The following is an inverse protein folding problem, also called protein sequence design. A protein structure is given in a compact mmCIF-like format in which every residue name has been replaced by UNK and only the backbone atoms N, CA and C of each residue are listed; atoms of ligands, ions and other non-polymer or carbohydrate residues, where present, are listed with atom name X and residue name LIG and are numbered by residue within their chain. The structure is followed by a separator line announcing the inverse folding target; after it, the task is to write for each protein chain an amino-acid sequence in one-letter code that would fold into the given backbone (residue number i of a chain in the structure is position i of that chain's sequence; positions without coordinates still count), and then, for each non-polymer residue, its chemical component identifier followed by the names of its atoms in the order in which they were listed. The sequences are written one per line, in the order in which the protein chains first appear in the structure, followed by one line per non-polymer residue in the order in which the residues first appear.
data_IF_841214372313
#
_entry.id   IF_841214372313
#
_cell.length_a   1.000
_cell.length_b   1.000
_cell.length_c   1.000
_cell.angle_alpha   90.00
_cell.angle_beta   90.00
_cell.angle_gamma   90.00
#
_symmetry.space_group_name_H-M   'P 1'
#
loop_
_entity.id
_entity.type
_entity.pdbx_description
1 polymer ?
#
# COMPACT_ATOMS: atom_id res chain seq x y z
N UNK A 1 8.69 30.35 -27.67
CA UNK A 1 9.74 29.97 -26.71
C UNK A 1 10.18 28.34 -26.34
N UNK A 2 11.58 27.82 -26.74
CA UNK A 2 12.02 26.55 -26.82
C UNK A 2 11.63 26.26 -25.21
N UNK A 3 11.11 24.95 -24.36
CA UNK A 3 11.13 24.65 -23.59
C UNK A 3 12.83 23.97 -23.39
N UNK A 4 13.21 24.08 -21.64
CA UNK A 4 14.54 23.32 -21.34
C UNK A 4 13.91 22.47 -20.79
N UNK A 5 14.30 21.60 -20.93
CA UNK A 5 13.45 20.10 -20.15
C UNK A 5 14.59 19.49 -19.30
N UNK A 6 15.89 20.20 -19.50
CA UNK A 6 16.95 19.44 -18.73
C UNK A 6 16.55 19.53 -17.22
N UNK A 7 15.98 20.15 -16.65
CA UNK A 7 15.89 20.67 -15.53
C UNK A 7 14.62 19.92 -14.93
N UNK A 8 14.32 18.79 -15.69
CA UNK A 8 12.92 18.17 -14.92
C UNK A 8 13.27 17.13 -14.26
N UNK A 9 12.91 16.66 -13.16
CA UNK A 9 13.09 15.31 -13.12
C UNK A 9 12.99 13.83 -13.68
N UNK A 10 13.31 13.16 -13.05
CA UNK A 10 12.59 11.44 -14.34
C UNK A 10 11.20 11.61 -14.19
N UNK A 11 10.82 11.78 -13.01
CA UNK A 11 8.78 11.55 -12.70
C UNK A 11 8.53 12.10 -13.85
N UNK A 12 8.85 13.35 -13.80
CA UNK A 12 8.41 14.92 -14.52
C UNK A 12 8.57 14.81 -15.94
N UNK A 13 9.71 14.43 -16.72
CA UNK A 13 9.60 14.00 -17.71
C UNK A 13 8.89 12.86 -18.40
N UNK A 14 8.57 11.79 -17.47
CA UNK A 14 7.77 10.45 -17.82
C UNK A 14 6.65 10.80 -18.20
N UNK A 15 5.83 12.00 -17.05
CA UNK A 15 4.71 12.79 -16.80
C UNK A 15 4.37 13.02 -18.13
N UNK A 16 5.46 13.99 -18.67
CA UNK A 16 5.41 14.97 -19.91
C UNK A 16 5.59 14.26 -20.57
N UNK A 17 6.24 12.64 -21.59
CA UNK A 17 5.79 11.91 -22.43
C UNK A 17 4.68 11.74 -22.72
N UNK A 18 4.13 11.21 -21.31
CA UNK A 18 2.58 10.88 -21.30
C UNK A 18 1.35 11.32 -22.11
N UNK A 19 1.96 12.85 -21.62
CA UNK A 19 0.94 13.92 -21.62
C UNK A 19 1.41 14.73 -23.57
N UNK A 20 1.79 14.67 -23.89
CA UNK A 20 2.52 15.37 -25.35
C UNK A 20 1.76 14.84 -26.48
N UNK A 21 1.52 15.55 -27.28
CA UNK A 21 0.64 15.20 -28.61
C UNK A 21 1.73 14.88 -29.61
N UNK A 22 2.22 13.49 -29.31
CA UNK A 22 2.92 12.54 -30.58
C UNK A 22 2.80 12.90 -32.31
N UNK A 23 1.70 13.33 -32.39
CA UNK A 23 1.20 13.89 -33.91
C UNK A 23 1.65 15.01 -34.28
N UNK A 24 1.24 16.00 -33.12
CA UNK A 24 1.60 17.30 -33.47
C UNK A 24 2.95 17.84 -33.10
N UNK A 25 3.64 17.41 -32.03
CA UNK A 25 4.85 17.34 -31.37
C UNK A 25 6.08 16.31 -31.32
N UNK A 26 5.86 15.78 -32.38
CA UNK A 26 6.88 14.66 -32.57
C UNK A 26 8.57 14.80 -32.13
N UNK A 27 9.43 15.92 -32.54
CA UNK A 27 10.54 16.06 -31.90
C UNK A 27 10.69 16.45 -30.33
N UNK A 28 9.50 17.10 -29.83
CA UNK A 28 9.64 16.94 -28.22
C UNK A 28 9.37 15.49 -27.99
N UNK A 29 8.47 14.66 -28.11
CA UNK A 29 7.95 13.82 -27.94
C UNK A 29 9.58 12.56 -28.21
N UNK A 30 10.49 13.04 -29.10
CA UNK A 30 11.67 11.93 -29.01
C UNK A 30 12.48 12.61 -28.04
N UNK A 31 12.72 14.14 -27.77
CA UNK A 31 13.93 14.78 -27.05
C UNK A 31 13.39 14.83 -25.67
N UNK A 32 11.94 14.07 -25.16
CA UNK A 32 12.02 13.64 -23.83
C UNK A 32 12.25 12.36 -23.78
N UNK A 33 11.80 11.54 -24.40
CA UNK A 33 12.45 10.00 -24.28
C UNK A 33 13.62 9.95 -24.31
N UNK A 34 14.75 10.91 -25.05
CA UNK A 34 15.64 10.65 -25.40
C UNK A 34 16.82 11.13 -23.98
N UNK A 35 15.82 12.27 -22.92
CA UNK A 35 16.15 12.58 -21.76
C UNK A 35 15.81 11.62 -20.67
N UNK A 36 14.73 10.83 -20.45
CA UNK A 36 14.38 9.91 -20.19
C UNK A 36 15.67 8.34 -19.90
N UNK A 37 15.93 8.11 -20.76
CA UNK A 37 16.61 7.03 -20.87
C UNK A 37 18.83 7.59 -20.98
N UNK A 38 18.22 8.59 -21.04
CA UNK A 38 19.92 9.24 -20.64
C UNK A 38 19.69 9.32 -18.99
N UNK A 39 18.76 9.32 -18.44
CA UNK A 39 18.94 9.52 -16.95
C UNK A 39 18.77 8.41 -16.35
N UNK A 40 17.75 7.40 -16.61
CA UNK A 40 17.65 6.23 -16.65
C UNK A 40 19.19 5.01 -16.50
N UNK A 41 19.79 5.49 -17.68
CA UNK A 41 21.09 5.15 -17.67
C UNK A 41 22.52 5.88 -17.14
N UNK A 42 22.55 7.07 -17.10
CA UNK A 42 23.34 7.41 -16.31
C UNK A 42 24.25 7.08 -14.60
N UNK A 43 25.42 7.53 -14.38
CA UNK A 43 25.90 6.79 -13.61
C UNK A 43 25.29 8.41 -12.43
N UNK A 44 25.29 9.16 -12.49
CA UNK A 44 25.10 10.23 -11.62
C UNK A 44 23.49 10.66 -11.63
N UNK A 45 22.61 10.03 -11.09
CA UNK A 45 21.28 9.73 -10.72
C UNK A 45 21.34 11.08 -9.49
N UNK A 46 20.19 11.95 -9.92
CA UNK A 46 19.59 12.84 -8.49
C UNK A 46 19.09 11.26 -7.18
N UNK A 47 19.20 11.91 -6.45
CA UNK A 47 18.78 11.17 -4.94
C UNK A 47 16.77 10.64 -5.21
N UNK A 48 16.16 11.96 -5.81
CA UNK A 48 14.74 11.85 -6.17
C UNK A 48 14.86 10.83 -7.27
N UNK A 49 15.42 11.11 -8.37
CA UNK A 49 15.20 10.10 -9.70
C UNK A 49 15.83 8.68 -9.10
N UNK A 50 16.68 8.36 -8.40
CA UNK A 50 16.75 7.18 -7.43
C UNK A 50 15.88 6.38 -7.18
N UNK A 51 15.05 7.26 -5.94
CA UNK A 51 14.02 6.78 -5.12
C UNK A 51 13.03 6.49 -6.27
N UNK A 52 12.72 7.54 -7.30
CA UNK A 52 11.37 7.10 -8.15
C UNK A 52 11.87 5.44 -9.01
N UNK A 53 13.11 5.67 -9.31
CA UNK A 53 13.20 4.03 -9.97
C UNK A 53 13.37 2.97 -8.96
N UNK A 54 13.99 3.07 -7.32
CA UNK A 54 13.66 1.68 -6.73
C UNK A 54 12.00 1.72 -6.42
N UNK A 55 11.10 2.74 -6.79
CA UNK A 55 9.43 2.59 -6.55
C UNK A 55 8.92 2.00 -7.39
N UNK A 56 9.29 2.17 -8.86
CA UNK A 56 8.73 1.68 -9.82
C UNK A 56 9.33 0.12 -9.98
N UNK A 57 10.73 -0.19 -9.36
CA UNK A 57 10.61 -1.42 -9.88
C UNK A 57 9.53 -2.38 -8.52
N UNK A 58 8.99 -1.47 -7.55
CA UNK A 58 8.29 -2.61 -6.63
C UNK A 58 8.70 -3.53 -5.73
N UNK A 59 8.64 -4.82 -6.12
CA UNK A 59 8.92 -6.29 -5.49
C UNK A 59 10.40 -6.01 -5.49
N UNK A 60 11.02 -5.72 -6.79
CA UNK A 60 12.05 -5.40 -7.16
C UNK A 60 13.22 -5.30 -6.48
N UNK A 61 12.75 -3.92 -5.74
CA UNK A 61 14.10 -2.96 -5.11
C UNK A 61 13.24 -2.99 -3.59
N UNK A 62 14.11 -2.56 -2.51
CA UNK A 62 14.57 -2.36 -1.11
C UNK A 62 13.00 -1.52 -1.00
N UNK A 63 13.25 -0.04 -1.47
CA UNK A 63 11.96 1.01 -1.34
C UNK A 63 10.71 0.53 -1.79
N UNK A 64 10.63 0.16 -3.32
CA UNK A 64 9.06 -0.28 -3.21
C UNK A 64 8.74 -1.38 -2.73
N UNK A 65 9.85 -2.74 -2.02
CA UNK A 65 8.73 -3.17 -0.76
C UNK A 65 8.48 -2.56 0.43
N UNK A 66 9.41 -1.38 0.72
CA UNK A 66 8.89 -0.46 2.13
C UNK A 66 7.54 0.24 1.89
N UNK A 67 7.40 0.40 0.14
CA UNK A 67 6.07 1.26 -0.20
C UNK A 67 4.81 0.33 -0.02
N UNK A 68 5.14 -0.85 -0.33
CA UNK A 68 4.25 -1.86 -0.80
C UNK A 68 3.96 -2.23 0.41
N UNK A 69 4.61 -2.27 1.19
CA UNK A 69 4.10 -2.02 3.07
C UNK A 69 3.65 -1.25 4.03
N UNK A 70 3.91 -0.07 3.39
CA UNK A 70 3.65 0.82 4.00
C UNK A 70 1.55 1.13 3.61
N UNK A 71 1.43 0.60 1.82
CA UNK A 71 0.09 0.43 1.78
C UNK A 71 -0.55 -0.72 2.62
N UNK A 72 -0.11 -1.63 2.73
CA UNK A 72 -0.28 -2.38 3.65
C UNK A 72 -0.89 -2.23 5.00
N UNK A 73 0.21 -1.01 5.99
CA UNK A 73 -0.23 0.13 7.05
C UNK A 73 -1.57 0.71 6.80
N UNK A 74 -1.51 1.21 6.13
CA UNK A 74 -2.63 2.39 6.02
C UNK A 74 -3.79 1.45 5.21
N UNK A 75 -3.82 0.73 4.72
CA UNK A 75 -5.18 -0.39 4.94
C UNK A 75 -6.01 -1.12 6.08
N UNK A 76 -5.09 -1.24 6.65
CA UNK A 76 -4.69 -1.72 8.09
C UNK A 76 -5.07 -0.65 9.31
N UNK A 77 -4.95 0.35 9.23
CA UNK A 77 -5.49 1.84 9.48
C UNK A 77 -6.83 2.10 9.43
N UNK A 78 -6.80 1.87 8.16
CA UNK A 78 -8.45 2.13 7.39
C UNK A 78 -9.31 1.33 8.25
N UNK A 79 -9.17 -0.19 8.14
CA UNK A 79 -9.95 -1.09 8.39
C UNK A 79 -10.30 -1.30 9.72
N UNK A 80 -9.20 -0.73 11.11
CA UNK A 80 -9.49 -0.65 12.49
C UNK A 80 -10.02 1.00 12.88
N UNK A 81 -9.88 1.85 12.23
CA UNK A 81 -10.80 3.13 12.03
C UNK A 81 -12.40 2.72 11.80
N UNK A 82 -12.51 2.08 10.52
CA UNK A 82 -13.84 1.72 10.14
C UNK A 82 -14.26 0.65 11.30
N UNK A 83 -13.53 -0.28 11.58
CA UNK A 83 -14.21 -0.91 12.83
C UNK A 83 -14.30 -0.37 14.26
N UNK A 84 -13.44 0.30 14.77
CA UNK A 84 -14.06 1.35 15.68
C UNK A 84 -15.33 2.20 15.15
N UNK A 85 -15.55 2.81 14.33
CA UNK A 85 -17.00 4.27 14.12
C UNK A 85 -17.65 3.37 13.98
N UNK A 86 -17.41 1.99 13.42
CA UNK A 86 -19.11 1.10 13.31
C UNK A 86 -19.38 0.32 14.46
N UNK A 87 -18.32 0.08 15.90
CA UNK A 87 -18.74 -0.25 16.96
C UNK A 87 -19.16 1.01 17.94
N UNK A 88 -19.14 1.88 17.75
CA UNK A 88 -19.19 3.69 18.58
C UNK A 88 -20.22 3.85 17.75
N UNK A 89 -20.78 4.08 16.78
CA UNK A 89 -21.86 5.00 16.19
C UNK A 89 -22.57 3.83 15.31
N UNK A 90 -23.72 2.84 16.17
CA UNK A 90 -24.29 2.39 16.39
C UNK A 90 -25.63 2.65 15.11
N UNK A 91 -25.23 1.96 13.57
CA UNK A 91 -26.58 2.82 12.56
C UNK A 91 -27.72 1.60 12.80
N UNK A 92 -27.19 0.86 13.86
CA UNK A 92 -28.39 -0.15 13.60
C UNK A 92 -29.43 -0.27 14.83
N UNK A 93 -30.36 -0.59 14.34
CA UNK A 93 -32.01 -0.37 15.22
C UNK A 93 -31.97 -0.94 16.90
N UNK A 94 -32.34 -0.73 17.68
CA UNK A 94 -32.87 -1.00 18.94
C UNK A 94 -32.63 -2.06 19.80
N UNK A 95 -33.14 -3.29 18.59
CA UNK A 95 -32.97 -4.86 18.72
C UNK A 95 -31.09 -5.17 19.05
N UNK A 96 -30.62 -4.87 18.31
CA UNK A 96 -29.22 -5.54 18.19
C UNK A 96 -28.28 -4.88 19.68
N UNK A 97 -28.93 -3.78 20.12
CA UNK A 97 -27.67 -3.13 21.20
C UNK A 97 -28.29 -4.13 22.21
N UNK A 98 -29.63 -4.59 23.18
CA UNK A 98 -29.48 -5.08 24.56
C UNK A 98 -28.39 -6.63 23.74
N UNK A 99 -28.49 -7.39 22.72
CA UNK A 99 -27.49 -8.69 22.88
C UNK A 99 -26.26 -7.61 23.04
N UNK A 100 -25.52 -6.32 22.54
CA UNK A 100 -24.55 -6.07 22.53
C UNK A 100 -23.93 -5.64 24.04
N UNK A 101 -25.19 -5.61 24.99
CA UNK A 101 -24.67 -5.18 26.48
C UNK A 101 -24.50 -6.32 27.23
N UNK A 102 -24.39 -7.43 27.06
CA UNK A 102 -24.30 -8.50 28.05
C UNK A 102 -22.75 -8.96 27.81
N UNK A 103 -22.73 -9.12 26.53
CA UNK A 103 -21.08 -9.66 26.17
C UNK A 103 -20.28 -9.32 25.00
N UNK A 104 -21.11 -8.32 23.91
CA UNK A 104 -20.98 -7.66 22.43
C UNK A 104 -19.23 -6.21 23.05
N UNK A 105 -19.42 -5.69 23.14
CA UNK A 105 -18.34 -4.23 24.24
C UNK A 105 -16.88 -5.06 24.17
N UNK A 106 -16.99 -6.26 25.30
CA UNK A 106 -15.12 -6.58 25.32
C UNK A 106 -14.85 -7.10 23.88
N UNK A 107 -15.82 -8.41 23.69
CA UNK A 107 -15.58 -8.80 21.97
C UNK A 107 -15.00 -8.09 20.99
N UNK A 108 -15.41 -7.07 20.84
CA UNK A 108 -15.17 -5.73 20.16
C UNK A 108 -14.19 -4.60 20.64
N UNK A 109 -14.14 -4.36 21.97
CA UNK A 109 -12.66 -3.75 22.16
C UNK A 109 -11.24 -4.28 21.83
N UNK A 110 -12.15 -5.98 22.15
CA UNK A 110 -10.81 -7.04 21.86
C UNK A 110 -10.20 -7.19 20.36
N UNK A 111 -11.41 -7.13 19.72
CA UNK A 111 -10.71 -7.04 18.08
C UNK A 111 -10.18 -5.98 17.42
N UNK A 112 -10.66 -4.53 18.28
CA UNK A 112 -9.48 -3.28 17.81
C UNK A 112 -8.54 -3.05 17.92
N UNK A 113 -8.52 -3.84 19.30
CA UNK A 113 -7.02 -3.91 19.54
C UNK A 113 -6.15 -4.85 19.12
N UNK A 114 -6.57 -5.74 18.44
CA UNK A 114 -5.65 -6.95 17.68
C UNK A 114 -5.51 -6.02 16.79
N UNK A 115 -6.91 -5.60 15.97
CA UNK A 115 -6.44 -5.16 14.59
C UNK A 115 -5.46 -3.99 14.45
N UNK A 116 -5.28 -3.00 15.28
CA UNK A 116 -4.21 -2.01 15.72
C UNK A 116 -2.88 -2.61 16.19
N UNK A 117 -2.48 -3.75 16.91
CA UNK A 117 -1.59 -4.62 17.32
C UNK A 117 -1.33 -5.06 15.89
N UNK A 118 -1.96 -5.79 15.14
CA UNK A 118 -1.16 -5.99 13.93
C UNK A 118 -0.63 -5.24 13.17
N UNK A 119 -1.54 -4.10 12.84
CA UNK A 119 -1.88 -3.06 12.00
C UNK A 119 -0.01 -2.35 12.27
N UNK A 120 0.30 -1.97 13.73
CA UNK A 120 1.64 -1.52 14.35
C UNK A 120 2.67 -2.37 14.18
N UNK A 121 2.49 -3.40 13.96
CA UNK A 121 3.38 -4.78 13.57
C UNK A 121 3.62 -5.00 11.91
N UNK A 122 2.97 -4.82 11.12
CA UNK A 122 2.92 -4.42 9.82
C UNK A 122 3.86 -3.07 9.56
N UNK A 123 3.67 -2.40 10.17
CA UNK A 123 4.83 -1.07 10.43
C UNK A 123 6.11 -1.23 10.49
N UNK A 124 6.73 -2.11 11.69
CA UNK A 124 7.79 -3.05 11.65
C UNK A 124 7.87 -3.82 10.67
N UNK A 125 7.32 -4.17 9.47
CA UNK A 125 7.69 -5.24 8.70
C UNK A 125 7.60 -6.28 8.97
N UNK A 126 6.71 -6.95 9.55
CA UNK A 126 6.34 -7.93 10.54
C UNK A 126 6.05 -8.82 9.56
N UNK A 127 6.68 -9.95 9.13
CA UNK A 127 5.71 -11.32 7.94
C UNK A 127 4.50 -12.03 8.92
N UNK A 128 4.85 -12.53 9.83
CA UNK A 128 3.68 -12.84 10.87
C UNK A 128 2.50 -11.85 10.92
N UNK A 129 2.63 -10.33 11.41
CA UNK A 129 1.60 -9.47 11.62
C UNK A 129 0.86 -9.69 9.85
N UNK A 130 1.51 -9.37 9.06
CA UNK A 130 0.74 -9.13 7.47
C UNK A 130 -0.22 -10.09 7.55
N UNK A 131 0.57 -11.35 7.68
CA UNK A 131 0.08 -12.93 7.16
C UNK A 131 -1.42 -13.13 7.97
N UNK A 132 -1.41 -12.57 9.40
CA UNK A 132 -2.31 -12.98 10.23
C UNK A 132 -3.12 -11.81 9.80
N UNK A 133 -3.08 -10.49 9.59
CA UNK A 133 -3.85 -9.39 9.71
C UNK A 133 -4.83 -9.83 7.53
N UNK A 134 -4.09 -10.37 6.91
CA UNK A 134 -4.82 -10.96 5.75
C UNK A 134 -5.69 -11.73 5.74
N UNK A 135 -5.26 -13.01 6.64
CA UNK A 135 -5.76 -14.33 6.80
C UNK A 135 -7.47 -13.87 8.00
N UNK A 136 -7.07 -12.70 9.04
CA UNK A 136 -7.98 -12.24 9.60
C UNK A 136 -9.26 -11.29 8.43
N UNK A 137 -8.78 -10.80 8.07
CA UNK A 137 -9.30 -9.68 6.87
C UNK A 137 -10.15 -10.45 6.25
N UNK A 138 -9.49 -11.64 5.42
CA UNK A 138 -10.31 -12.54 4.31
C UNK A 138 -11.48 -13.44 5.18
N UNK A 139 -10.93 -13.99 6.84
CA UNK A 139 -12.28 -14.61 7.16
C UNK A 139 -13.29 -13.53 7.50
N UNK A 140 -12.97 -12.69 7.76
CA UNK A 140 -14.11 -11.61 8.16
C UNK A 140 -14.74 -11.20 6.89
N UNK A 141 -14.39 -10.61 5.85
CA UNK A 141 -15.32 -10.71 4.86
C UNK A 141 -15.82 -12.00 3.85
N UNK A 142 -15.39 -13.26 4.16
CA UNK A 142 -15.70 -14.26 3.86
C UNK A 142 -17.14 -14.89 4.86
N UNK A 143 -17.09 -14.10 6.42
CA UNK A 143 -18.17 -14.19 7.19
C UNK A 143 -19.42 -13.58 6.67
N UNK A 144 -19.34 -12.51 6.38
CA UNK A 144 -20.27 -11.77 6.45
C UNK A 144 -21.12 -11.81 5.09
N UNK A 145 -20.38 -12.03 3.65
CA UNK A 145 -20.40 -12.99 2.65
C UNK A 145 -21.31 -13.97 2.64
N UNK A 146 -21.37 -15.22 3.44
CA UNK A 146 -21.58 -16.27 3.24
C UNK A 146 -22.49 -17.32 4.58
N UNK A 147 -22.30 -15.73 5.88
CA UNK A 147 -23.01 -16.17 6.86
C UNK A 147 -23.96 -15.31 7.02
N UNK A 148 -23.89 -14.05 6.91
CA UNK A 148 -24.99 -12.87 6.86
C UNK A 148 -25.54 -12.87 5.35
N UNK A 149 -25.15 -13.27 3.98
CA UNK A 149 -25.53 -13.49 3.08
C UNK A 149 -25.85 -11.84 2.29
N UNK A 150 -24.27 -10.99 3.34
CA UNK A 150 -24.70 -9.45 2.47
C UNK A 150 -23.62 -9.23 1.52
N UNK A 151 -23.56 -8.74 0.37
CA UNK A 151 -22.98 -8.47 -0.65
C UNK A 151 -22.63 -7.34 -0.75
N UNK A 152 -22.84 -6.32 0.34
CA UNK A 152 -22.14 -5.45 0.46
C UNK A 152 -20.85 -4.93 0.54
N UNK A 153 -20.13 -3.72 0.29
CA UNK A 153 -18.80 -3.54 -0.12
C UNK A 153 -17.73 -4.60 -0.80
N UNK A 154 -18.36 -5.16 -1.67
CA UNK A 154 -17.41 -6.11 -2.12
C UNK A 154 -16.39 -5.73 -3.24
N UNK A 155 -16.40 -4.53 -4.09
CA UNK A 155 -15.45 -4.07 -4.71
C UNK A 155 -14.24 -3.58 -3.55
N UNK A 156 -14.60 -2.87 -2.70
CA UNK A 156 -13.47 -2.36 -1.69
C UNK A 156 -13.16 -3.66 -0.89
N UNK A 157 -13.65 -4.80 -0.47
CA UNK A 157 -13.17 -5.46 0.01
C UNK A 157 -12.48 -6.39 -0.28
N UNK A 158 -12.75 -6.80 -2.08
CA UNK A 158 -11.89 -7.49 -2.75
C UNK A 158 -10.54 -6.38 -2.85
N UNK A 159 -10.28 -5.35 -3.16
CA UNK A 159 -9.67 -3.89 -3.13
C UNK A 159 -8.35 -4.36 -2.02
N UNK A 160 -9.02 -4.63 -0.50
CA UNK A 160 -8.66 -4.04 0.86
C UNK A 160 -7.63 -5.66 0.73
N UNK A 161 -8.28 -6.82 0.54
CA UNK A 161 -7.41 -8.09 0.30
C UNK A 161 -6.54 -8.45 -0.77
N UNK A 162 -6.54 -7.49 -2.00
CA UNK A 162 -5.28 -8.02 -2.72
C UNK A 162 -4.59 -6.72 -1.93
N UNK A 163 -4.41 -5.30 -1.31
CA UNK A 163 -3.56 -4.83 -0.88
C UNK A 163 -2.74 -5.63 0.65
N UNK A 164 -3.55 -6.21 0.97
CA UNK A 164 -2.73 -7.10 2.39
C UNK A 164 -2.07 -8.56 2.09
N UNK A 165 -2.64 -8.98 0.79
CA UNK A 165 -1.85 -10.01 -0.13
C UNK A 165 -0.14 -9.37 -0.74
N UNK A 166 -0.28 -8.50 -1.52
CA UNK A 166 0.93 -7.39 -1.78
C UNK A 166 1.80 -7.23 -0.59
N UNK A 167 1.20 -6.83 0.33
CA UNK A 167 1.41 -6.67 2.06
C UNK A 167 2.66 -7.44 2.74
N UNK A 168 1.57 -8.78 2.31
CA UNK A 168 2.07 -9.46 2.93
C UNK A 168 3.62 -10.52 1.98
N UNK A 169 3.52 -9.98 0.57
CA UNK A 169 4.38 -11.04 -0.36
C UNK A 169 5.77 -10.30 -0.57
N UNK A 170 5.38 -8.54 0.03
CA UNK A 170 6.52 -7.70 -0.18
C UNK A 170 6.73 -7.62 1.64
N UNK A 171 6.57 -7.70 2.41
CA UNK A 171 7.41 -8.32 3.41
C UNK A 171 7.85 -9.55 3.71
N UNK A 172 8.08 -10.79 2.81
CA UNK A 172 7.99 -12.09 2.55
C UNK A 172 9.50 -11.52 2.00
N UNK A 173 9.41 -10.42 0.70
CA UNK A 173 10.33 -10.66 -0.78
C UNK A 173 11.50 -10.06 0.67
N UNK A 174 11.00 -9.16 1.50
CA UNK A 174 12.05 -7.66 2.13
C UNK A 174 12.63 -8.53 3.22
N UNK A 175 11.84 -9.57 4.36
CA UNK A 175 13.19 -10.46 4.89
C UNK A 175 14.05 -11.51 4.02
N UNK A 176 13.36 -12.08 2.82
CA UNK A 176 14.34 -13.11 2.20
C UNK A 176 15.53 -12.19 1.35
N UNK A 177 15.42 -11.74 1.19
CA UNK A 177 16.38 -10.50 0.54
C UNK A 177 17.66 -9.50 1.10
N UNK A 178 16.88 -9.10 2.08
CA UNK A 178 17.20 -7.42 2.72
C UNK A 178 17.58 -7.38 3.84
N UNK A 179 17.30 -8.53 4.89
CA UNK A 179 17.69 -8.94 6.09
C UNK A 179 19.02 -8.79 6.53
N UNK A 180 19.47 -10.12 5.72
CA UNK A 180 21.11 -10.60 5.74
C UNK A 180 21.93 -9.75 4.60
N UNK A 181 21.85 -8.73 4.41
CA UNK A 181 22.96 -7.61 4.12
C UNK A 181 23.45 -7.05 5.51
N UNK A 182 24.87 -6.91 5.94
CA UNK A 182 25.32 -6.81 6.96
C UNK A 182 25.44 -5.42 6.60
N UNK A 183 24.86 -4.36 7.66
CA UNK A 183 25.45 -2.83 7.54
C UNK A 183 26.19 -2.69 7.50
N UNK A 184 27.02 -2.51 6.41
CA UNK A 184 28.63 -2.06 6.17
C UNK A 184 28.04 -0.48 6.31
N UNK A 185 28.53 -0.19 7.55
CA UNK A 185 28.87 0.94 7.91
C UNK A 185 29.90 1.53 7.20
N UNK A 186 29.17 2.57 5.95
CA UNK A 186 29.61 3.45 5.53
C UNK A 186 29.10 4.73 6.26
N UNK A 187 30.42 5.17 6.80
CA UNK A 187 30.79 6.23 7.48
C UNK A 187 30.36 7.71 6.70
#
# INVERSE_FOLDING_TARGET
MEIDYTKYTLQELEDISKHIDRSKYPERFEKVNELINERLSSTDKTTEDESYIEERLGFGSKKGCEKIIQYGFFAGLFVTIMSFVTAFFPIYDDIELALFEEFGISIIVINIAVLAFLTFFISKRSRAAATIMFLYYSFSVLRVWFVELEVRGVLLSLFLMAVFVNATIATFIWHSRHKNVPITETE
#
